data_IF_672643927912
#
_entry.id   IF_672643927912
#
_cell.length_a   1.000
_cell.length_b   1.000
_cell.length_c   1.000
_cell.angle_alpha   90.00
_cell.angle_beta   90.00
_cell.angle_gamma   90.00
#
_symmetry.space_group_name_H-M   'P 1'
#
loop_
_entity.id
_entity.type
_entity.pdbx_description
1 polymer ?
#
# COMPACT_ATOMS: atom_id res chain seq x y z
N UNK A 1 -7.97 -26.69 -16.87
CA UNK A 1 -8.40 -27.19 -15.28
C UNK A 1 -9.44 -27.40 -15.45
N UNK A 2 -10.82 -27.91 -14.05
CA UNK A 2 -11.71 -27.83 -14.23
C UNK A 2 -12.33 -29.04 -15.60
N UNK A 3 -11.94 -29.60 -15.91
CA UNK A 3 -12.46 -30.78 -16.91
C UNK A 3 -13.35 -32.01 -16.60
N UNK A 4 -13.43 -32.44 -14.99
CA UNK A 4 -15.12 -32.89 -14.50
C UNK A 4 -15.79 -32.03 -13.74
N UNK A 5 -17.12 -32.43 -13.69
CA UNK A 5 -18.29 -31.92 -13.01
C UNK A 5 -18.19 -32.49 -11.62
N UNK A 6 -16.67 -32.30 -10.75
CA UNK A 6 -17.03 -32.48 -9.25
C UNK A 6 -17.90 -31.65 -8.40
N UNK A 7 -18.51 -32.34 -7.52
CA UNK A 7 -19.12 -31.40 -6.78
C UNK A 7 -18.91 -31.54 -4.94
N UNK A 8 -18.66 -30.39 -4.74
CA UNK A 8 -18.22 -30.48 -2.84
C UNK A 8 -19.53 -31.11 -2.22
N UNK A 9 -18.92 -32.20 -1.80
CA UNK A 9 -19.85 -32.72 -0.71
C UNK A 9 -20.09 -31.39 0.23
N UNK A 10 -19.67 -31.17 0.61
CA UNK A 10 -19.62 -30.16 2.02
C UNK A 10 -20.82 -28.97 1.57
N UNK A 11 -20.41 -28.40 0.47
CA UNK A 11 -21.19 -27.38 0.15
C UNK A 11 -22.61 -27.47 -0.58
N UNK A 12 -22.23 -29.00 -1.58
CA UNK A 12 -23.04 -28.89 -2.27
C UNK A 12 -22.94 -28.53 -4.11
N UNK A 13 -22.20 -27.60 -3.69
CA UNK A 13 -21.67 -26.30 -5.13
C UNK A 13 -20.52 -26.97 -5.82
N UNK A 14 -20.67 -27.21 -7.37
CA UNK A 14 -19.66 -27.45 -8.47
C UNK A 14 -18.17 -26.63 -7.68
N UNK A 15 -17.05 -27.51 -7.99
CA UNK A 15 -15.71 -27.45 -7.48
C UNK A 15 -15.71 -25.91 -8.79
N UNK A 16 -15.94 -25.71 -9.72
CA UNK A 16 -15.78 -24.72 -10.43
C UNK A 16 -16.11 -23.28 -9.35
N UNK A 17 -17.48 -23.63 -9.20
CA UNK A 17 -17.92 -22.24 -8.35
C UNK A 17 -17.03 -21.65 -7.01
N UNK A 18 -16.93 -23.11 -6.36
CA UNK A 18 -15.70 -23.18 -5.46
C UNK A 18 -14.32 -22.24 -5.38
N UNK A 19 -13.63 -22.56 -6.67
CA UNK A 19 -12.65 -22.24 -7.34
C UNK A 19 -12.93 -20.97 -7.27
N UNK A 20 -13.99 -20.39 -8.39
CA UNK A 20 -14.16 -18.83 -8.69
C UNK A 20 -13.98 -18.10 -7.43
N UNK A 21 -14.73 -19.07 -6.19
CA UNK A 21 -15.00 -17.88 -5.09
C UNK A 21 -13.53 -17.72 -4.64
N UNK A 22 -12.60 -18.17 -4.47
CA UNK A 22 -11.48 -18.62 -3.69
C UNK A 22 -10.98 -18.01 -4.61
N UNK A 23 -11.08 -17.34 -5.78
CA UNK A 23 -9.94 -16.34 -6.51
C UNK A 23 -10.00 -15.60 -6.92
N UNK A 24 -11.75 -14.84 -7.18
CA UNK A 24 -12.04 -13.63 -7.47
C UNK A 24 -12.30 -13.10 -6.41
N UNK A 25 -11.42 -12.63 -4.88
CA UNK A 25 -11.60 -11.68 -4.63
C UNK A 25 -10.36 -10.82 -4.26
N UNK A 26 -9.25 -11.30 -5.12
CA UNK A 26 -7.33 -10.31 -5.45
C UNK A 26 -7.99 -9.09 -5.49
N UNK A 27 -8.51 -8.85 -6.39
CA UNK A 27 -8.75 -7.30 -6.25
C UNK A 27 -9.50 -6.51 -5.56
N UNK A 28 -10.34 -7.01 -5.09
CA UNK A 28 -10.89 -6.27 -4.38
C UNK A 28 -10.31 -6.76 -2.57
N UNK A 29 -9.59 -7.26 -2.18
CA UNK A 29 -8.31 -7.18 -1.57
C UNK A 29 -7.05 -5.85 -1.41
N UNK A 30 -6.90 -5.49 -2.61
CA UNK A 30 -6.54 -4.57 -3.14
C UNK A 30 -6.82 -3.43 -2.73
N UNK A 31 -7.76 -2.97 -3.71
CA UNK A 31 -9.11 -1.63 -2.98
C UNK A 31 -9.09 -1.57 -1.90
N UNK A 32 -9.53 -2.49 -1.28
CA UNK A 32 -9.38 -2.56 0.13
C UNK A 32 -7.97 -1.91 1.22
N UNK A 33 -7.34 -2.49 0.75
CA UNK A 33 -5.76 -2.07 0.93
C UNK A 33 -5.23 -0.92 1.06
N UNK A 34 -5.92 -0.17 -0.54
CA UNK A 34 -5.73 1.24 -0.90
C UNK A 34 -6.83 2.38 -0.16
N UNK A 35 -7.42 1.77 0.19
CA UNK A 35 -9.00 2.61 0.72
C UNK A 35 -8.49 2.99 2.21
N UNK A 36 -8.01 2.15 3.19
CA UNK A 36 -7.67 1.96 4.65
C UNK A 36 -6.65 2.66 4.71
N UNK A 37 -5.62 2.72 4.15
CA UNK A 37 -4.25 3.55 4.03
C UNK A 37 -4.16 4.94 2.93
N UNK A 38 -5.25 5.63 2.10
CA UNK A 38 -5.02 6.18 1.45
C UNK A 38 -4.19 7.20 1.60
N UNK A 39 -3.45 7.62 0.97
CA UNK A 39 -2.90 9.17 0.81
C UNK A 39 -3.83 10.30 -0.01
N UNK A 40 -5.18 9.68 -0.45
CA UNK A 40 -5.84 10.79 -1.79
C UNK A 40 -6.14 12.03 -0.56
N UNK A 41 -6.31 12.98 -1.35
CA UNK A 41 -7.41 14.56 -0.57
C UNK A 41 -8.15 14.72 -2.27
N UNK A 42 -9.34 15.44 -1.00
CA UNK A 42 -9.95 16.00 -2.19
C UNK A 42 -9.98 17.05 -2.92
N UNK A 43 -10.15 16.74 -4.09
CA UNK A 43 -9.32 17.40 -5.33
C UNK A 43 -10.62 17.49 -6.39
N UNK A 44 -10.35 18.37 -6.66
CA UNK A 44 -11.39 19.13 -8.34
C UNK A 44 -10.66 18.43 -9.86
N UNK A 45 -9.45 18.30 -9.31
CA UNK A 45 -8.46 18.33 -10.43
C UNK A 45 -8.68 16.74 -10.94
N UNK A 46 -9.09 15.92 -11.85
CA UNK A 46 -8.45 14.54 -12.45
C UNK A 46 -7.32 14.00 -12.04
N UNK A 47 -6.63 14.55 -12.78
CA UNK A 47 -4.77 13.95 -13.03
C UNK A 47 -4.23 14.15 -11.61
N UNK A 48 -4.89 14.86 -10.51
CA UNK A 48 -4.18 14.72 -9.07
C UNK A 48 -4.73 13.17 -8.51
N UNK A 49 -6.41 13.32 -8.91
CA UNK A 49 -7.52 11.92 -8.43
C UNK A 49 -6.70 10.91 -8.78
N UNK A 50 -6.25 10.59 -10.08
CA UNK A 50 -5.65 9.77 -10.32
C UNK A 50 -4.17 9.70 -9.94
N UNK A 51 -3.28 10.52 -10.08
CA UNK A 51 -1.98 10.45 -9.27
C UNK A 51 -2.33 9.80 -7.72
N UNK A 52 -2.95 10.03 -6.77
CA UNK A 52 -3.08 9.28 -5.35
C UNK A 52 -3.15 8.16 -5.71
N UNK A 53 -4.43 7.76 -6.24
CA UNK A 53 -4.11 6.08 -6.64
C UNK A 53 -3.11 5.68 -6.94
N UNK A 54 -2.15 6.35 -8.15
CA UNK A 54 -0.95 5.85 -8.29
C UNK A 54 0.00 5.23 -7.06
N UNK A 55 -0.20 6.38 -6.22
CA UNK A 55 0.85 6.47 -5.37
C UNK A 55 0.51 5.19 -4.55
N UNK A 56 -0.87 4.85 -3.99
CA UNK A 56 -1.80 4.23 -3.21
C UNK A 56 -1.26 2.69 -3.31
N UNK A 57 -1.35 2.70 -5.00
CA UNK A 57 -1.59 1.10 -5.42
C UNK A 57 0.39 0.83 -5.69
N UNK A 58 1.18 1.97 -5.86
CA UNK A 58 2.71 1.81 -6.08
C UNK A 58 3.05 0.91 -4.36
N UNK A 59 2.95 1.75 -3.75
CA UNK A 59 2.90 1.55 -2.12
C UNK A 59 2.54 0.51 -1.54
N UNK A 60 1.43 -0.18 -2.15
CA UNK A 60 1.04 -1.70 -2.03
C UNK A 60 1.93 -2.40 -2.18
N UNK A 61 2.03 -2.39 -4.19
CA UNK A 61 2.91 -3.44 -4.31
C UNK A 61 4.47 -3.36 -4.09
N UNK A 62 5.15 -2.33 -3.37
CA UNK A 62 6.17 -2.03 -2.82
C UNK A 62 6.25 -2.58 -1.23
N UNK A 63 5.07 -3.03 -1.09
CA UNK A 63 4.91 -4.17 0.34
C UNK A 63 5.03 -5.53 0.17
N UNK A 64 4.20 -5.75 -1.17
CA UNK A 64 4.29 -7.02 -1.52
C UNK A 64 5.50 -7.47 -1.94
N UNK A 65 6.63 -6.80 -2.76
CA UNK A 65 7.67 -7.06 -2.50
C UNK A 65 8.34 -7.41 -1.81
N UNK A 66 8.87 -6.11 -1.05
CA UNK A 66 9.34 -6.57 0.88
C UNK A 66 8.92 -7.74 1.19
N UNK A 67 7.43 -8.10 1.16
CA UNK A 67 7.63 -8.90 1.75
C UNK A 67 8.24 -10.54 1.58
N UNK A 68 8.10 -10.40 0.32
CA UNK A 68 8.69 -11.22 -0.64
C UNK A 68 9.85 -12.22 -0.29
N UNK A 69 10.63 -10.88 0.33
CA UNK A 69 12.37 -11.44 0.74
C UNK A 69 12.16 -12.29 2.01
N UNK A 70 13.03 -13.07 1.95
CA UNK A 70 13.08 -14.27 2.90
C UNK A 70 13.78 -13.88 4.23
N UNK A 71 14.00 -12.54 4.27
CA UNK A 71 14.76 -12.34 5.84
C UNK A 71 14.20 -11.12 6.19
N UNK A 72 13.12 -10.20 5.71
CA UNK A 72 12.55 -8.99 5.91
C UNK A 72 11.62 -9.08 7.15
N UNK A 73 11.80 -8.49 8.47
CA UNK A 73 10.42 -8.36 9.44
C UNK A 73 8.99 -8.34 8.46
N UNK A 74 8.07 -8.71 8.69
CA UNK A 74 6.45 -8.50 8.69
C UNK A 74 6.37 -6.65 8.84
N UNK A 75 6.34 -6.19 8.11
CA UNK A 75 5.95 -4.52 9.11
C UNK A 75 4.37 -4.66 8.78
N UNK A 76 4.05 -3.89 9.72
CA UNK A 76 2.16 -3.15 9.48
C UNK A 76 2.65 -2.47 8.64
N UNK A 77 1.10 -2.46 7.93
CA UNK A 77 1.09 -1.81 6.47
C UNK A 77 1.74 0.40 6.71
N UNK A 78 0.67 0.55 7.96
CA UNK A 78 1.31 1.91 8.34
C UNK A 78 2.87 1.82 8.36
N UNK A 79 3.03 1.08 9.41
CA UNK A 79 4.55 1.53 9.57
C UNK A 79 5.46 1.23 8.14
N UNK A 80 4.97 0.16 7.47
CA UNK A 80 5.79 0.52 6.10
C UNK A 80 5.58 1.68 5.64
N UNK A 81 4.57 1.85 5.57
CA UNK A 81 4.19 3.41 4.55
C UNK A 81 4.88 4.15 5.94
N UNK A 82 4.84 4.73 6.11
CA UNK A 82 5.82 6.08 7.48
C UNK A 82 7.47 5.49 6.75
N UNK A 83 7.77 4.42 7.20
CA UNK A 83 9.78 4.29 6.89
C UNK A 83 10.01 4.76 5.52
N UNK A 84 8.71 4.54 4.23
CA UNK A 84 8.75 5.02 2.85
C UNK A 84 8.28 6.62 2.92
N UNK A 85 7.41 7.07 3.48
CA UNK A 85 7.24 8.33 3.68
C UNK A 85 8.54 9.14 4.31
N UNK A 86 9.20 8.64 4.98
CA UNK A 86 10.60 9.43 5.54
C UNK A 86 11.66 8.92 4.95
N UNK A 87 12.02 8.25 3.87
CA UNK A 87 13.18 7.67 3.67
C UNK A 87 13.01 8.63 2.06
N UNK A 88 12.22 9.09 1.43
CA UNK A 88 11.48 9.72 0.51
C UNK A 88 11.95 11.28 0.90
N UNK A 89 11.71 11.67 2.27
CA UNK A 89 11.01 12.85 2.49
C UNK A 89 13.07 13.09 3.04
N UNK A 90 14.23 12.37 3.05
CA UNK A 90 15.03 12.54 4.19
C UNK A 90 16.05 13.33 3.05
N UNK A 91 16.23 13.27 2.01
CA UNK A 91 17.36 14.03 1.18
C UNK A 91 16.77 15.69 1.29
N UNK A 92 15.56 15.99 1.07
CA UNK A 92 14.35 17.26 1.03
C UNK A 92 15.04 17.88 2.46
N UNK A 93 14.67 16.98 3.09
CA UNK A 93 14.98 17.31 5.11
C UNK A 93 16.08 17.78 4.89
N UNK A 94 17.24 17.35 4.79
CA UNK A 94 18.68 17.82 4.57
C UNK A 94 19.05 18.93 3.78
N UNK A 95 18.65 19.15 2.68
CA UNK A 95 18.31 20.52 2.02
C UNK A 95 18.05 21.22 2.71
N UNK A 96 16.87 21.36 3.08
CA UNK A 96 16.32 22.38 4.05
C UNK A 96 16.96 22.61 5.51
N UNK A 97 17.86 21.82 5.87
CA UNK A 97 18.21 22.09 7.21
C UNK A 97 19.68 23.01 6.68
N UNK A 98 20.22 22.96 5.61
CA UNK A 98 21.37 24.14 5.22
C UNK A 98 20.63 25.47 4.89
N UNK A 99 19.61 25.45 5.00
CA UNK A 99 19.22 26.80 4.62
C UNK A 99 19.27 27.50 6.13
N UNK A 100 19.62 28.46 5.51
CA UNK A 100 20.14 29.50 6.71
C UNK A 100 18.79 30.53 7.35
N UNK A 101 17.65 30.41 6.48
CA UNK A 101 16.35 30.74 6.92
C UNK A 101 15.29 30.07 7.53
N UNK A 102 15.80 28.22 7.87
CA UNK A 102 15.11 28.07 8.61
C UNK A 102 14.71 28.41 9.82
N UNK A 103 13.36 28.32 10.10
CA UNK A 103 12.73 28.82 11.91
C UNK A 103 13.51 27.74 12.60
N UNK A 104 13.69 28.27 14.24
CA UNK A 104 14.71 27.76 14.85
C UNK A 104 13.45 26.73 15.37
N UNK A 105 12.57 26.73 15.80
CA UNK A 105 11.40 25.58 15.92
C UNK A 105 11.65 24.55 15.03
N UNK A 106 12.05 24.84 14.09
CA UNK A 106 11.50 23.37 13.10
C UNK A 106 12.81 22.78 13.44
N UNK A 107 14.16 23.19 13.31
CA UNK A 107 15.24 22.78 14.06
C UNK A 107 15.41 21.93 15.18
N UNK A 108 15.00 22.44 16.31
CA UNK A 108 14.99 21.80 17.57
C UNK A 108 14.08 20.61 17.62
N UNK A 109 12.71 20.15 16.43
CA UNK A 109 11.99 19.38 16.53
C UNK A 109 12.51 17.65 16.24
N UNK A 110 13.96 17.89 15.37
CA UNK A 110 14.40 16.46 15.21
C UNK A 110 15.32 16.42 16.10
N UNK A 111 15.66 16.66 17.06
CA UNK A 111 16.73 16.04 18.63
C UNK A 111 16.24 16.12 19.63
N UNK A 112 14.60 15.79 19.63
CA UNK A 112 14.02 15.46 20.50
C UNK A 112 13.45 14.21 20.05
#
# INVERSE_FOLDING_TARGET
MHHNNKIDNITGKPEVIMYYNSTKGGIHMVDQKCSVHSSSRRTTHLPMAVFFRVVDMACCNAQVIYESQSDVPKLKRLDFLKSIAENLNESNLMTRLHSTRLPRQILEKRNS
#
